data_IF_269487713920
#
_entry.id   IF_269487713920
#
_cell.length_a   1.000
_cell.length_b   1.000
_cell.length_c   1.000
_cell.angle_alpha   90.00
_cell.angle_beta   90.00
_cell.angle_gamma   90.00
#
_symmetry.space_group_name_H-M   'P 1'
#
loop_
_entity.id
_entity.type
_entity.pdbx_description
1 polymer ?
#
# COMPACT_ATOMS: atom_id res chain seq x y z
N UNK A 1 -63.11 -32.65 -24.43
CA UNK A 1 -62.18 -33.85 -24.94
C UNK A 1 -60.80 -33.00 -24.56
N UNK A 2 -60.55 -33.64 -23.33
CA UNK A 2 -59.14 -33.42 -22.47
C UNK A 2 -58.16 -33.39 -23.40
N UNK A 3 -56.99 -32.60 -23.30
CA UNK A 3 -55.52 -33.26 -23.12
C UNK A 3 -54.67 -32.96 -22.27
N UNK A 4 -54.99 -33.99 -21.13
CA UNK A 4 -53.70 -34.15 -19.66
C UNK A 4 -51.97 -34.24 -20.41
N UNK A 5 -51.60 -33.08 -20.00
CA UNK A 5 -50.18 -32.94 -20.52
C UNK A 5 -49.54 -33.53 -18.76
N UNK A 6 -48.98 -34.73 -19.14
CA UNK A 6 -48.05 -35.47 -18.08
C UNK A 6 -46.75 -34.54 -17.89
N UNK A 7 -46.22 -34.23 -16.83
CA UNK A 7 -44.95 -33.86 -16.54
C UNK A 7 -44.49 -34.43 -14.97
N UNK A 8 -43.92 -35.31 -15.89
CA UNK A 8 -42.78 -36.26 -14.71
C UNK A 8 -41.81 -35.44 -14.07
N UNK A 9 -41.92 -35.17 -13.03
CA UNK A 9 -40.64 -34.21 -12.26
C UNK A 9 -39.53 -36.16 -12.08
N UNK A 10 -38.49 -35.72 -12.45
CA UNK A 10 -37.38 -35.90 -12.50
C UNK A 10 -36.33 -35.42 -11.25
N UNK A 11 -36.74 -36.14 -9.78
CA UNK A 11 -35.54 -35.75 -9.16
C UNK A 11 -34.46 -36.24 -8.65
N UNK A 12 -33.90 -35.97 -9.34
CA UNK A 12 -32.05 -36.27 -8.54
C UNK A 12 -32.03 -36.33 -7.36
N UNK A 13 -32.07 -37.71 -6.43
CA UNK A 13 -31.69 -37.47 -5.46
C UNK A 13 -29.81 -37.56 -4.95
N UNK A 14 -29.88 -35.97 -4.15
CA UNK A 14 -28.44 -35.45 -3.67
C UNK A 14 -27.94 -37.09 -2.38
N UNK A 15 -27.09 -37.89 -2.97
CA UNK A 15 -26.71 -38.74 -2.20
C UNK A 15 -25.83 -38.01 -1.31
N UNK A 16 -26.58 -37.84 -0.06
CA UNK A 16 -25.52 -37.38 1.36
C UNK A 16 -24.88 -38.11 1.44
N UNK A 17 -23.22 -38.31 1.54
CA UNK A 17 -22.36 -38.79 2.09
C UNK A 17 -22.58 -38.38 3.32
N UNK A 18 -22.92 -39.68 4.44
CA UNK A 18 -22.81 -39.41 5.93
C UNK A 18 -21.44 -39.23 6.31
N UNK A 19 -21.29 -38.53 7.31
CA UNK A 19 -19.97 -38.17 8.50
C UNK A 19 -19.57 -39.88 8.66
N UNK A 20 -20.15 -40.42 9.21
CA UNK A 20 -19.49 -41.84 9.46
C UNK A 20 -18.48 -42.72 8.06
N UNK A 21 -19.05 -42.29 7.13
CA UNK A 21 -18.05 -42.42 5.93
C UNK A 21 -16.31 -42.65 5.90
N UNK A 22 -16.49 -41.36 6.20
CA UNK A 22 -15.22 -40.27 6.04
C UNK A 22 -14.10 -40.71 7.58
N UNK A 23 -14.46 -41.48 8.14
CA UNK A 23 -13.16 -41.66 9.07
C UNK A 23 -13.22 -43.18 9.24
N UNK A 24 -13.29 -43.57 8.21
CA UNK A 24 -12.83 -45.22 7.86
C UNK A 24 -12.00 -45.75 7.01
N UNK A 25 -11.23 -44.44 6.16
CA UNK A 25 -10.17 -44.25 5.10
C UNK A 25 -8.81 -43.49 5.77
N UNK A 26 -8.79 -43.41 7.24
CA UNK A 26 -7.80 -43.25 8.12
C UNK A 26 -7.03 -44.28 8.39
N UNK A 27 -6.66 -45.25 7.81
CA UNK A 27 -6.30 -46.47 8.51
C UNK A 27 -5.35 -47.46 7.37
N UNK A 28 -4.57 -47.31 7.06
CA UNK A 28 -3.00 -47.92 6.27
C UNK A 28 -2.21 -46.87 5.70
N UNK A 29 -0.66 -47.18 5.92
CA UNK A 29 0.34 -46.56 4.89
C UNK A 29 0.72 -45.10 5.57
N UNK A 30 1.57 -45.67 7.38
CA UNK A 30 2.54 -44.70 7.34
C UNK A 30 4.04 -45.90 6.44
N UNK A 31 4.24 -44.34 5.85
CA UNK A 31 5.84 -44.80 5.24
C UNK A 31 5.92 -43.25 5.23
N UNK A 32 7.32 -43.51 6.17
CA UNK A 32 8.23 -42.27 6.28
C UNK A 32 8.69 -41.19 4.89
N UNK A 33 7.80 -40.03 4.73
CA UNK A 33 8.72 -39.31 3.99
C UNK A 33 8.74 -38.37 4.99
N UNK A 34 10.24 -38.58 4.75
CA UNK A 34 10.86 -37.78 5.62
C UNK A 34 10.82 -35.94 5.08
N UNK A 35 9.92 -35.30 5.13
CA UNK A 35 9.91 -33.98 4.90
C UNK A 35 10.84 -33.26 5.03
N UNK A 36 12.18 -33.29 4.29
CA UNK A 36 13.57 -32.12 4.86
C UNK A 36 12.88 -31.01 4.62
N UNK A 37 12.21 -30.04 5.30
CA UNK A 37 11.76 -28.57 4.67
C UNK A 37 13.50 -28.24 5.14
N UNK A 38 13.97 -28.17 3.79
CA UNK A 38 15.22 -26.92 3.95
C UNK A 38 14.15 -25.60 3.79
N UNK A 39 14.28 -25.23 4.97
CA UNK A 39 13.98 -24.09 5.23
C UNK A 39 15.03 -23.18 4.46
N UNK A 40 14.68 -22.46 3.12
CA UNK A 40 15.92 -21.76 2.29
C UNK A 40 16.03 -20.44 3.11
N UNK A 41 17.06 -20.21 3.66
CA UNK A 41 17.07 -18.68 4.50
C UNK A 41 17.44 -17.84 3.23
N UNK A 42 16.58 -16.55 3.25
CA UNK A 42 16.85 -15.88 2.13
C UNK A 42 18.21 -15.45 2.24
N UNK A 43 18.45 -15.54 1.03
CA UNK A 43 20.04 -15.19 0.71
C UNK A 43 20.16 -13.29 0.53
N UNK A 44 20.20 -13.19 2.05
CA UNK A 44 20.55 -11.36 1.88
C UNK A 44 21.97 -11.62 1.10
N UNK A 45 22.06 -10.67 -0.41
CA UNK A 45 22.46 -10.53 -1.10
C UNK A 45 22.49 -8.95 -0.54
N UNK A 46 23.98 -8.57 -0.58
CA UNK A 46 24.65 -7.12 -0.12
C UNK A 46 24.08 -6.37 -1.27
N UNK A 47 23.45 -5.18 -1.41
CA UNK A 47 23.48 -4.24 -2.51
C UNK A 47 24.63 -4.03 -3.05
N UNK A 48 25.20 -3.99 -4.00
CA UNK A 48 26.55 -3.52 -4.73
C UNK A 48 26.57 -2.61 -5.94
N UNK A 49 24.99 -2.19 -6.19
CA UNK A 49 24.49 -1.46 -7.07
C UNK A 49 24.83 -0.16 -7.01
N UNK A 50 25.07 0.70 -7.84
CA UNK A 50 24.95 2.30 -7.55
C UNK A 50 23.44 2.52 -6.65
N UNK A 51 23.67 3.69 -6.11
CA UNK A 51 22.77 4.05 -5.02
C UNK A 51 21.62 4.73 -6.43
N UNK A 52 20.91 4.36 -6.24
CA UNK A 52 19.88 5.18 -6.96
C UNK A 52 18.27 5.80 -6.50
N UNK A 53 18.51 6.20 -5.55
CA UNK A 53 17.45 6.70 -4.55
C UNK A 53 17.71 8.06 -4.36
N UNK A 54 16.67 8.98 -4.38
CA UNK A 54 16.43 10.64 -4.86
C UNK A 54 16.84 11.22 -3.36
N UNK A 55 17.28 10.65 -2.52
CA UNK A 55 18.12 10.83 -1.13
C UNK A 55 19.80 10.15 -0.73
N UNK A 56 20.19 10.86 -0.37
CA UNK A 56 21.63 10.18 0.42
C UNK A 56 21.41 8.89 1.27
N UNK A 57 22.52 7.91 1.05
CA UNK A 57 22.59 7.25 1.50
C UNK A 57 23.19 7.41 3.15
N UNK A 58 22.58 6.82 3.78
CA UNK A 58 22.93 7.05 5.77
C UNK A 58 24.20 6.26 5.85
N UNK A 59 25.08 6.56 6.83
CA UNK A 59 26.07 6.01 7.10
C UNK A 59 25.57 4.82 8.39
N UNK A 60 24.74 5.50 9.23
CA UNK A 60 24.03 4.77 10.05
C UNK A 60 23.37 3.39 10.12
N UNK A 61 22.97 3.36 8.68
CA UNK A 61 22.11 2.27 8.22
C UNK A 61 22.75 1.14 7.29
N UNK A 62 22.31 -0.30 7.59
CA UNK A 62 22.80 -1.28 6.24
C UNK A 62 21.25 -1.35 5.71
N UNK A 63 21.89 -0.98 4.43
CA UNK A 63 20.61 -0.76 3.21
C UNK A 63 20.89 -2.61 2.25
N UNK A 64 19.64 -3.21 2.09
CA UNK A 64 19.68 -4.56 1.33
C UNK A 64 18.15 -4.39 0.30
N UNK A 65 18.43 -5.10 -0.60
CA UNK A 65 16.92 -4.57 -1.80
C UNK A 65 16.63 -6.65 -1.56
N UNK A 66 15.32 -6.49 -0.66
CA UNK A 66 14.94 -7.78 -0.51
C UNK A 66 13.16 -8.20 -1.42
N UNK A 67 12.83 -9.24 -1.46
CA UNK A 67 11.78 -9.45 -2.37
C UNK A 67 10.78 -10.44 -1.34
N UNK A 68 9.56 -10.54 -1.48
CA UNK A 68 8.49 -11.36 -0.98
C UNK A 68 7.60 -11.47 -1.63
N UNK A 69 6.52 -12.67 -1.65
CA UNK A 69 4.78 -12.55 -2.31
C UNK A 69 4.55 -12.36 -1.70
N UNK A 70 3.04 -11.64 -2.04
CA UNK A 70 2.03 -11.68 -1.61
C UNK A 70 1.14 -12.62 -1.61
N UNK A 71 -0.05 -12.83 -1.17
CA UNK A 71 -1.01 -14.04 -1.06
C UNK A 71 -1.60 -13.92 -2.51
N UNK A 72 -1.55 -13.41 -3.67
CA UNK A 72 -2.33 -12.95 -4.39
C UNK A 72 -0.88 -13.47 -5.57
N UNK A 73 0.25 -14.14 -5.45
CA UNK A 73 1.28 -14.64 -5.98
C UNK A 73 2.07 -13.50 -6.76
N UNK A 74 2.17 -11.93 -6.69
CA UNK A 74 2.69 -11.19 -6.50
C UNK A 74 4.25 -11.29 -6.11
N UNK A 75 5.31 -10.96 -7.13
CA UNK A 75 6.77 -10.46 -6.16
C UNK A 75 6.70 -9.31 -5.68
N UNK A 76 6.68 -8.96 -4.68
CA UNK A 76 7.18 -7.36 -4.25
C UNK A 76 8.66 -7.73 -4.03
N UNK A 77 9.23 -6.17 -4.27
CA UNK A 77 10.61 -5.64 -4.16
C UNK A 77 10.36 -4.42 -3.33
N UNK A 78 11.29 -4.83 -2.35
CA UNK A 78 11.42 -3.61 -1.37
C UNK A 78 12.69 -3.43 -1.06
N UNK A 79 13.44 -2.18 -0.71
CA UNK A 79 14.68 -1.97 -0.07
C UNK A 79 14.15 -1.95 1.56
N UNK A 80 14.73 -2.46 2.38
CA UNK A 80 15.02 -2.84 3.83
C UNK A 80 16.28 -2.06 4.56
N UNK A 81 15.83 -1.38 5.48
CA UNK A 81 17.16 -0.59 5.99
C UNK A 81 17.01 -1.16 7.43
N UNK A 82 18.19 -1.24 8.14
CA UNK A 82 18.24 -1.61 9.23
C UNK A 82 19.56 -0.62 9.93
N UNK A 83 19.69 -0.36 11.66
CA UNK A 83 20.04 0.27 12.02
C UNK A 83 21.50 -0.76 12.44
N UNK A 84 22.84 -0.02 11.93
CA UNK A 84 24.30 -0.78 11.90
C UNK A 84 24.62 -1.00 13.46
N UNK A 85 23.92 -0.83 14.21
CA UNK A 85 24.29 -0.53 15.63
C UNK A 85 22.97 -1.06 16.57
N UNK A 86 22.19 -1.83 15.52
CA UNK A 86 21.15 -2.76 16.28
C UNK A 86 21.91 -3.89 16.94
N UNK A 87 21.23 -4.05 18.45
CA UNK A 87 21.43 -4.95 19.25
C UNK A 87 20.36 -6.34 18.70
N UNK A 88 21.16 -7.63 18.48
CA UNK A 88 21.13 -8.84 17.99
C UNK A 88 20.84 -9.85 18.56
N UNK A 89 20.76 -9.32 20.29
CA UNK A 89 20.49 -10.18 21.07
C UNK A 89 18.53 -9.94 21.38
N UNK A 90 17.85 -9.19 20.94
CA UNK A 90 16.48 -9.03 21.02
C UNK A 90 15.95 -8.70 19.79
N UNK A 91 14.40 -8.64 20.07
CA UNK A 91 13.81 -7.90 18.57
C UNK A 91 13.55 -6.90 19.10
N UNK A 92 12.85 -6.28 18.13
CA UNK A 92 13.06 -4.65 17.47
C UNK A 92 11.63 -4.46 16.87
N UNK A 93 11.09 -3.19 17.06
CA UNK A 93 10.44 -2.88 16.36
C UNK A 93 10.33 -2.87 15.06
N UNK A 94 9.32 -2.89 13.83
CA UNK A 94 9.62 -2.49 12.72
C UNK A 94 8.60 -1.89 11.96
N UNK A 95 9.23 -1.36 10.71
CA UNK A 95 8.04 -0.21 10.02
C UNK A 95 8.07 -0.83 8.83
N UNK A 96 6.80 -1.09 7.92
CA UNK A 96 6.54 -0.59 6.60
C UNK A 96 6.00 0.66 6.31
N UNK A 97 6.62 1.33 4.86
CA UNK A 97 6.53 2.48 4.37
C UNK A 97 5.84 1.94 3.10
N UNK A 98 5.14 2.75 2.76
CA UNK A 98 4.35 2.54 1.63
C UNK A 98 4.84 4.15 0.65
N UNK A 99 4.65 3.99 -0.75
CA UNK A 99 4.83 5.51 -1.17
C UNK A 99 3.92 5.88 -1.95
N UNK A 100 3.72 7.11 -2.12
CA UNK A 100 2.96 7.93 -3.31
C UNK A 100 2.26 7.32 -4.44
N UNK A 101 1.11 7.53 -4.98
CA UNK A 101 0.55 7.04 -6.20
C UNK A 101 1.43 7.18 -7.46
N UNK A 102 1.85 6.30 -8.19
CA UNK A 102 2.85 6.50 -9.16
C UNK A 102 4.45 6.33 -8.85
N UNK A 103 4.75 6.52 -7.30
CA UNK A 103 6.06 6.65 -7.38
C UNK A 103 6.25 5.25 -6.60
N UNK A 104 7.86 5.30 -6.77
CA UNK A 104 8.74 4.36 -6.46
C UNK A 104 9.23 3.96 -4.58
N UNK A 105 9.86 3.15 -4.39
CA UNK A 105 10.70 2.91 -2.98
C UNK A 105 11.85 3.70 -2.86
N UNK A 106 12.72 3.59 -4.30
CA UNK A 106 13.75 4.97 -4.50
C UNK A 106 13.09 6.36 -3.67
N UNK A 107 12.22 6.91 -3.51
CA UNK A 107 11.61 8.28 -3.37
C UNK A 107 11.35 8.39 -2.17
N UNK A 108 10.17 9.04 -1.68
CA UNK A 108 9.79 9.64 -0.48
C UNK A 108 9.50 8.42 0.33
N UNK A 109 8.89 6.90 0.31
CA UNK A 109 8.94 5.83 1.06
C UNK A 109 10.16 5.22 1.50
N UNK A 110 11.54 5.27 0.11
CA UNK A 110 12.72 4.66 1.32
C UNK A 110 13.57 5.79 2.21
N UNK A 111 13.13 7.43 1.63
CA UNK A 111 13.79 8.48 2.36
C UNK A 111 13.36 8.53 4.00
N UNK A 112 11.54 8.24 4.57
CA UNK A 112 10.94 7.66 5.43
C UNK A 112 11.68 6.52 6.05
N UNK A 113 11.74 5.18 5.33
CA UNK A 113 12.37 3.99 5.59
C UNK A 113 13.84 4.07 6.39
N UNK A 114 14.68 4.22 5.75
CA UNK A 114 15.92 4.96 6.13
C UNK A 114 15.73 5.59 7.25
N UNK A 115 15.04 7.41 7.08
CA UNK A 115 15.35 8.00 8.47
C UNK A 115 14.38 7.52 9.29
N UNK A 116 13.45 6.34 9.82
CA UNK A 116 13.28 5.72 11.03
C UNK A 116 14.11 4.64 11.73
N UNK A 117 14.54 3.85 10.21
CA UNK A 117 16.01 3.03 10.84
C UNK A 117 16.94 3.27 11.16
N UNK A 118 17.42 5.38 11.19
CA UNK A 118 18.50 5.49 12.52
C UNK A 118 18.17 5.90 12.99
N UNK A 119 16.47 6.11 13.55
CA UNK A 119 15.69 5.61 14.56
C UNK A 119 15.59 5.03 15.57
N UNK A 120 15.99 3.69 14.83
CA UNK A 120 15.91 2.55 15.75
C UNK A 120 14.89 1.56 15.49
N UNK A 121 14.41 1.42 14.48
CA UNK A 121 13.40 0.44 14.13
C UNK A 121 14.22 -0.17 12.95
N UNK A 122 13.62 -1.53 12.28
CA UNK A 122 13.60 -2.03 11.03
C UNK A 122 13.16 -1.97 10.13
N UNK A 123 12.96 -1.68 8.94
CA UNK A 123 12.39 -0.91 8.01
C UNK A 123 12.07 -1.14 7.05
N UNK A 124 11.11 -1.59 5.83
CA UNK A 124 11.09 -1.55 4.61
C UNK A 124 10.52 -0.79 4.17
N UNK A 125 10.85 -0.50 2.86
CA UNK A 125 9.89 0.59 1.48
C UNK A 125 9.64 -0.82 0.11
N UNK A 126 9.16 -1.03 0.14
CA UNK A 126 8.34 -1.32 -1.26
C UNK A 126 7.86 -1.24 -1.96
N UNK A 127 7.88 -1.24 -3.59
CA UNK A 127 6.99 -0.93 -4.64
C UNK A 127 5.79 -1.29 -4.56
N UNK A 128 4.96 -1.11 -4.80
CA UNK A 128 3.77 -2.04 -4.46
C UNK A 128 3.06 -2.61 -5.47
N UNK A 129 2.62 -3.46 -5.72
CA UNK A 129 1.79 -4.45 -7.02
C UNK A 129 2.02 -3.56 -7.68
N UNK A 130 2.06 -4.33 -9.34
CA UNK A 130 2.46 -3.63 -10.49
C UNK A 130 2.65 -2.48 -11.10
N UNK A 131 3.58 -1.97 -10.09
CA UNK A 131 4.42 -0.46 -10.12
C UNK A 131 6.20 -1.28 -9.76
N UNK A 132 7.01 0.15 -10.11
CA UNK A 132 8.42 -0.23 -9.58
C UNK A 132 9.03 -1.23 -10.42
N UNK A 133 9.81 -1.94 -9.21
CA UNK A 133 10.29 -3.34 -9.66
C UNK A 133 9.38 -4.65 -9.30
N UNK A 134 8.30 -4.58 -8.46
CA UNK A 134 7.17 -5.56 -7.90
C UNK A 134 6.79 -5.94 -9.07
N UNK A 135 6.41 -7.21 -8.97
CA UNK A 135 5.66 -7.88 -9.95
C UNK A 135 4.46 -7.43 -10.26
N UNK A 136 3.61 -8.55 -11.15
CA UNK A 136 2.52 -8.21 -12.03
C UNK A 136 2.01 -7.21 -13.03
N UNK A 137 1.29 -8.03 -13.68
CA UNK A 137 1.07 -7.43 -15.55
C UNK A 137 -0.38 -7.27 -15.57
N UNK A 138 -0.23 -6.61 -16.41
CA UNK A 138 0.17 -5.13 -16.80
C UNK A 138 0.67 -4.72 -15.86
N UNK A 139 1.55 -3.64 -15.83
CA UNK A 139 2.21 -2.89 -14.99
C UNK A 139 1.37 -1.63 -14.88
N UNK A 140 1.46 -0.91 -13.88
CA UNK A 140 0.35 0.42 -14.01
C UNK A 140 -0.84 0.10 -13.77
N UNK A 141 -1.28 -0.53 -13.41
CA UNK A 141 -2.63 -0.72 -13.05
C UNK A 141 -2.90 -0.63 -11.15
N UNK A 142 -4.31 0.20 -11.35
CA UNK A 142 -4.77 0.07 -10.55
C UNK A 142 -5.70 -0.50 -9.68
N UNK A 143 -5.07 -1.37 -8.19
CA UNK A 143 -5.63 -2.55 -7.87
C UNK A 143 -5.54 -1.86 -6.11
N UNK A 144 -6.77 -1.15 -5.18
CA UNK A 144 -6.33 -0.70 -4.54
C UNK A 144 -6.50 -2.54 -3.48
N UNK A 145 -7.43 -3.30 -3.72
CA UNK A 145 -7.21 -4.80 -3.30
C UNK A 145 -5.68 -5.32 -3.26
N UNK A 146 -5.18 -5.43 -4.14
CA UNK A 146 -3.97 -6.01 -4.38
C UNK A 146 -2.41 -4.37 -3.14
N UNK A 147 -2.75 -3.60 -3.48
CA UNK A 147 -1.79 -2.77 -2.61
C UNK A 147 -2.41 -2.81 -1.16
N UNK A 148 -3.11 -2.58 -0.84
CA UNK A 148 -3.85 -3.53 0.76
C UNK A 148 -2.99 -4.31 1.40
N UNK A 149 -3.16 -5.87 0.15
CA UNK A 149 -2.42 -6.59 0.68
C UNK A 149 -0.91 -6.85 0.49
N UNK A 150 -0.48 -6.01 -0.19
CA UNK A 150 1.27 -6.15 -0.01
C UNK A 150 1.64 -5.04 1.54
N UNK A 151 0.85 -4.41 2.18
CA UNK A 151 1.36 -4.13 3.59
C UNK A 151 0.91 -5.29 4.42
N UNK A 152 -0.07 -6.02 4.23
CA UNK A 152 -0.31 -7.57 4.65
C UNK A 152 1.17 -8.28 4.73
N UNK A 153 1.58 -8.66 3.68
CA UNK A 153 2.85 -9.30 3.09
C UNK A 153 4.10 -8.62 3.28
N UNK A 154 4.18 -7.58 3.43
CA UNK A 154 5.19 -6.88 4.63
C UNK A 154 5.24 -7.22 5.75
N UNK A 155 4.06 -7.70 6.63
CA UNK A 155 4.13 -7.56 7.69
C UNK A 155 4.03 -8.92 8.42
N UNK A 156 4.34 -10.18 7.05
CA UNK A 156 4.33 -11.43 6.98
C UNK A 156 5.65 -11.41 6.97
N UNK A 157 6.47 -10.76 5.98
CA UNK A 157 7.74 -10.45 5.91
C UNK A 157 8.49 -10.35 6.87
N UNK A 158 8.47 -8.78 7.46
CA UNK A 158 8.91 -8.44 8.76
C UNK A 158 9.21 -9.33 9.74
N UNK A 159 7.45 -9.96 10.12
CA UNK A 159 7.32 -11.07 10.97
C UNK A 159 7.98 -12.46 11.10
N UNK A 160 8.95 -12.51 10.18
CA UNK A 160 9.20 -13.82 9.75
C UNK A 160 11.32 -13.48 10.22
N UNK A 161 11.74 -12.52 10.14
CA UNK A 161 12.67 -11.80 10.37
C UNK A 161 13.29 -11.99 11.69
N UNK A 162 14.47 -12.89 12.08
CA UNK A 162 14.64 -12.66 13.46
C UNK A 162 15.03 -11.74 14.45
N UNK A 163 15.65 -10.61 13.91
CA UNK A 163 15.37 -9.10 14.47
C UNK A 163 14.43 -8.67 14.98
N UNK A 164 12.74 -9.25 14.48
CA UNK A 164 11.64 -8.25 14.55
C UNK A 164 10.92 -8.71 15.75
N UNK A 165 10.25 -7.83 16.21
CA UNK A 165 9.38 -8.72 17.08
C UNK A 165 7.97 -8.19 16.48
N UNK A 166 7.27 -9.66 16.50
CA UNK A 166 5.98 -9.17 15.60
C UNK A 166 5.29 -8.87 16.23
N UNK A 167 5.03 -8.36 17.42
CA UNK A 167 3.91 -7.79 18.16
C UNK A 167 4.37 -6.28 17.87
N UNK A 168 5.46 -5.91 17.11
CA UNK A 168 5.73 -4.27 17.50
C UNK A 168 6.10 -3.75 16.16
N UNK A 169 4.51 -4.31 15.16
CA UNK A 169 4.97 -3.77 13.64
C UNK A 169 4.10 -3.09 13.62
N UNK A 170 4.46 -1.86 13.02
CA UNK A 170 3.71 -0.58 12.41
C UNK A 170 4.01 -0.30 10.96
N UNK A 171 2.94 0.62 10.61
CA UNK A 171 2.78 0.85 8.99
C UNK A 171 3.08 2.59 8.86
N UNK A 172 3.61 2.89 8.21
CA UNK A 172 3.60 4.20 7.67
C UNK A 172 2.93 4.75 5.96
N UNK A 173 1.86 5.37 5.54
CA UNK A 173 1.56 5.67 3.91
C UNK A 173 1.77 7.12 3.90
N UNK A 174 2.47 6.60 2.59
CA UNK A 174 2.20 8.58 2.48
C UNK A 174 1.67 8.70 1.09
N UNK A 175 1.03 9.77 0.94
CA UNK A 175 -0.06 9.83 -0.13
C UNK A 175 -1.54 8.80 -0.18
N UNK A 176 -1.38 8.35 -1.31
CA UNK A 176 -2.40 7.26 -2.12
C UNK A 176 -2.29 6.18 -0.50
N UNK A 177 -0.98 5.49 -0.49
CA UNK A 177 -0.53 4.86 0.51
C UNK A 177 -1.05 5.14 1.90
N UNK A 178 -1.07 6.17 2.09
CA UNK A 178 -2.09 6.86 3.91
C UNK A 178 -3.08 5.90 3.60
N UNK A 179 -4.15 5.96 2.58
CA UNK A 179 -5.51 5.35 2.38
C UNK A 179 -5.83 4.08 2.26
N UNK A 180 -4.37 2.98 1.66
CA UNK A 180 -4.32 1.92 1.96
C UNK A 180 -3.75 1.36 3.23
N UNK A 181 -3.01 1.81 3.91
CA UNK A 181 -2.41 1.95 4.87
C UNK A 181 -3.42 1.69 5.85
N UNK A 182 -4.72 2.75 6.06
CA UNK A 182 -5.86 2.68 6.85
C UNK A 182 -6.78 1.59 6.19
N UNK A 183 -6.54 1.28 5.31
CA UNK A 183 -7.71 0.16 4.46
C UNK A 183 -6.91 -1.24 4.90
N UNK A 184 -5.97 -1.70 5.07
CA UNK A 184 -5.06 -2.45 5.28
C UNK A 184 -5.46 -2.85 6.97
N UNK A 185 -4.96 -1.71 7.77
CA UNK A 185 -4.76 -1.83 9.29
C UNK A 185 -6.48 -2.11 9.74
N UNK A 186 -7.49 -2.13 8.79
CA UNK A 186 -8.88 -2.87 9.28
C UNK A 186 -9.10 -3.89 9.64
N UNK A 187 -7.84 -4.51 8.18
CA UNK A 187 -8.52 -5.90 7.97
C UNK A 187 -7.43 -6.92 8.49
N UNK A 188 -6.06 -6.42 9.15
CA UNK A 188 -4.80 -6.70 9.68
C UNK A 188 -4.36 -6.37 10.96
N UNK A 189 -5.17 -7.02 12.02
CA UNK A 189 -4.75 -6.77 13.48
C UNK A 189 -2.97 -6.43 13.73
N UNK A 190 -2.06 -7.23 12.93
CA UNK A 190 -0.75 -7.53 12.92
C UNK A 190 -0.16 -6.02 13.05
N UNK A 191 -0.58 -5.15 12.38
CA UNK A 191 -0.76 -3.77 12.75
C UNK A 191 -0.74 -2.96 13.52
N UNK A 192 0.13 -3.07 14.08
CA UNK A 192 -0.02 -2.19 15.70
C UNK A 192 -0.02 -0.87 15.95
N UNK A 193 0.28 -0.55 14.80
CA UNK A 193 0.39 1.24 14.88
C UNK A 193 0.24 2.02 13.68
N UNK A 194 -0.26 2.82 13.30
CA UNK A 194 -0.60 3.09 11.88
C UNK A 194 -0.67 4.98 11.78
N UNK A 195 0.33 5.25 10.91
CA UNK A 195 0.62 6.69 10.56
C UNK A 195 0.24 6.65 9.30
N UNK A 196 0.14 8.04 8.89
CA UNK A 196 -0.10 8.60 7.63
C UNK A 196 0.13 9.82 7.54
N UNK A 197 1.01 10.07 6.46
CA UNK A 197 1.46 12.02 6.21
C UNK A 197 1.32 12.24 4.79
N UNK A 198 0.33 13.29 4.57
CA UNK A 198 -0.16 13.81 3.49
C UNK A 198 -1.00 12.93 2.81
N UNK A 199 -1.61 12.43 3.53
CA UNK A 199 -3.06 11.29 3.03
C UNK A 199 -3.60 11.91 2.03
N UNK A 200 -4.14 10.95 0.76
CA UNK A 200 -4.98 10.43 -0.23
C UNK A 200 -6.03 9.30 0.19
N UNK A 201 -7.56 9.53 0.30
CA UNK A 201 -8.63 8.97 -0.35
C UNK A 201 -8.64 8.76 -1.92
N UNK A 202 -8.08 7.33 -2.85
CA UNK A 202 -7.59 7.82 -4.04
C UNK A 202 -9.53 7.72 -4.34
N UNK A 203 -10.26 6.53 -3.64
CA UNK A 203 -11.67 6.66 -4.38
C UNK A 203 -12.52 8.33 -4.26
N UNK A 204 -12.62 8.97 -2.79
CA UNK A 204 -12.75 10.25 -2.93
C UNK A 204 -12.31 10.98 -4.18
N UNK A 205 -10.85 11.20 -4.52
CA UNK A 205 -10.37 11.87 -5.30
C UNK A 205 -10.82 11.92 -6.42
N UNK A 206 -11.19 10.75 -6.93
CA UNK A 206 -11.69 10.54 -8.31
C UNK A 206 -13.45 10.92 -8.71
N UNK A 207 -13.92 10.98 -6.98
CA UNK A 207 -15.02 11.56 -7.17
C UNK A 207 -15.67 12.82 -6.72
N UNK A 208 -14.60 13.18 -5.58
CA UNK A 208 -14.40 14.94 -5.51
C UNK A 208 -13.28 15.29 -5.58
N UNK A 209 -12.80 16.15 -6.65
CA UNK A 209 -11.43 16.65 -6.72
C UNK A 209 -11.83 18.32 -6.23
N UNK A 210 -11.25 18.53 -5.19
CA UNK A 210 -10.97 19.83 -4.49
C UNK A 210 -12.17 19.85 -4.04
N UNK A 211 -12.64 18.52 -2.99
CA UNK A 211 -13.86 19.11 -2.42
C UNK A 211 -14.66 19.41 -2.95
N UNK A 212 -14.78 19.27 -4.73
CA UNK A 212 -16.29 19.73 -5.44
C UNK A 212 -16.94 18.21 -5.42
N UNK A 213 -17.91 18.02 -5.51
CA UNK A 213 -18.58 16.22 -5.84
C UNK A 213 -18.66 16.48 -7.45
N UNK A 214 -18.27 15.50 -7.78
CA UNK A 214 -18.27 15.70 -9.36
C UNK A 214 -20.02 15.70 -9.81
N UNK A 215 -20.43 15.98 -10.39
CA UNK A 215 -21.71 16.17 -11.07
C UNK A 215 -22.45 14.74 -11.51
N UNK A 216 -23.49 14.21 -11.24
CA UNK A 216 -23.95 12.63 -11.71
C UNK A 216 -23.84 12.65 -13.42
N UNK A 217 -23.84 13.63 -14.31
CA UNK A 217 -23.64 13.53 -15.73
C UNK A 217 -22.37 13.22 -16.26
N UNK A 218 -21.25 14.01 -15.42
CA UNK A 218 -20.03 13.90 -15.45
C UNK A 218 -19.08 12.50 -14.51
N UNK A 219 -20.64 12.06 -14.18
CA UNK A 219 -19.86 10.75 -13.46
C UNK A 219 -20.07 10.00 -14.81
N UNK A 220 -21.39 10.11 -14.95
CA UNK A 220 -21.76 8.90 -16.26
C UNK A 220 -21.15 8.85 -17.00
N UNK A 221 -20.47 10.34 -17.57
CA UNK A 221 -19.68 10.37 -18.95
C UNK A 221 -18.21 9.58 -18.70
N UNK A 222 -17.80 10.16 -17.40
CA UNK A 222 -16.74 9.19 -17.18
C UNK A 222 -16.38 7.54 -17.11
N UNK A 223 -17.80 7.09 -16.82
CA UNK A 223 -17.96 5.59 -16.54
C UNK A 223 -18.15 5.22 -17.99
N UNK A 224 -19.04 5.71 -18.89
CA UNK A 224 -19.44 5.46 -20.36
C UNK A 224 -17.64 5.33 -21.65
N UNK A 225 -16.79 6.37 -21.06
CA UNK A 225 -15.59 6.77 -21.57
C UNK A 225 -14.86 5.79 -21.07
N UNK A 226 -14.51 5.09 -19.86
CA UNK A 226 -13.84 3.78 -19.49
C UNK A 226 -14.38 2.51 -19.94
N UNK A 227 -15.62 2.89 -20.09
CA UNK A 227 -16.24 1.35 -20.94
C UNK A 227 -15.75 1.32 -22.18
N UNK A 228 -15.57 2.37 -22.93
CA UNK A 228 -15.60 2.31 -24.48
C UNK A 228 -13.59 2.27 -24.64
N UNK A 229 -12.99 2.59 -23.54
CA UNK A 229 -11.61 2.24 -23.43
C UNK A 229 -11.48 0.87 -23.52
N UNK A 230 -12.12 -0.05 -22.48
CA UNK A 230 -12.17 -1.61 -22.11
C UNK A 230 -12.58 -2.44 -23.42
N UNK A 231 -13.53 -1.99 -24.01
CA UNK A 231 -13.82 -2.61 -25.24
C UNK A 231 -12.77 -2.41 -26.45
N UNK A 232 -12.16 -1.24 -26.18
CA UNK A 232 -11.07 -1.13 -27.47
C UNK A 232 -9.77 -2.03 -27.08
N UNK A 233 -9.58 -1.71 -25.83
CA UNK A 233 -8.24 -2.78 -25.13
C UNK A 233 -8.77 -4.17 -25.56
N UNK A 234 -10.30 -4.98 -25.09
CA UNK A 234 -10.36 -6.27 -25.67
C UNK A 234 -10.47 -6.67 -26.64
N UNK A 235 -10.74 -5.64 -27.97
CA UNK A 235 -10.43 -6.00 -29.09
C UNK A 235 -9.09 -5.58 -29.95
N UNK A 236 -8.30 -5.44 -28.31
CA UNK A 236 -6.33 -5.72 -28.83
C UNK A 236 -6.17 -3.93 -29.40
N UNK A 237 -6.68 -3.54 -28.84
CA UNK A 237 -6.20 -1.81 -29.22
C UNK A 237 -4.90 -1.45 -27.48
N UNK A 238 -3.94 -0.89 -27.46
CA UNK A 238 -3.08 -0.33 -26.87
C UNK A 238 -3.72 0.39 -25.08
N UNK A 239 -3.42 -0.36 -24.29
CA UNK A 239 -4.07 0.56 -23.36
C UNK A 239 -3.38 1.70 -23.05
N UNK A 240 -4.21 2.80 -22.45
CA UNK A 240 -4.22 4.21 -22.20
C UNK A 240 -3.73 4.05 -20.91
N UNK A 241 -3.31 5.71 -20.80
CA UNK A 241 -2.41 5.77 -19.17
C UNK A 241 -2.86 6.84 -19.17
N UNK A 242 -3.01 7.52 -17.76
CA UNK A 242 -2.79 9.06 -17.37
C UNK A 242 -1.84 9.31 -16.67
N UNK A 243 -1.08 10.34 -16.70
CA UNK A 243 0.37 10.62 -16.24
C UNK A 243 0.53 12.00 -16.27
N UNK A 244 1.36 12.23 -15.33
CA UNK A 244 1.23 13.68 -15.12
C UNK A 244 2.34 14.51 -16.05
N UNK A 245 2.13 15.70 -16.75
CA UNK A 245 2.25 16.36 -18.04
C UNK A 245 3.68 16.42 -18.23
N UNK A 246 4.66 15.95 -19.89
CA UNK A 246 5.97 16.01 -19.66
C UNK A 246 6.51 17.32 -19.49
N UNK A 247 5.43 18.60 -19.78
CA UNK A 247 5.91 19.99 -19.59
C UNK A 247 5.15 20.94 -19.04
N UNK A 248 4.84 21.78 -18.18
CA UNK A 248 3.64 22.76 -17.55
C UNK A 248 3.44 23.89 -18.48
N UNK A 249 2.33 24.23 -18.67
CA UNK A 249 1.43 25.30 -19.04
C UNK A 249 1.35 26.29 -18.50
N UNK A 250 0.91 27.79 -18.98
CA UNK A 250 0.41 28.81 -17.82
C UNK A 250 -1.29 28.47 -17.65
N UNK A 251 -1.77 27.29 -18.33
CA UNK A 251 -3.26 27.00 -17.64
C UNK A 251 -2.75 25.98 -16.78
N UNK A 252 -1.77 25.13 -16.70
CA UNK A 252 -1.53 24.19 -15.49
C UNK A 252 -2.04 24.48 -14.56
N UNK A 253 -2.84 23.33 -13.70
CA UNK A 253 -3.08 24.26 -12.40
C UNK A 253 -2.23 23.78 -10.99
N UNK A 254 -2.41 24.49 -9.92
CA UNK A 254 -1.42 24.35 -8.85
C UNK A 254 -0.80 23.12 -8.23
N UNK A 255 -1.84 21.87 -8.37
CA UNK A 255 -1.98 20.70 -7.74
C UNK A 255 -0.90 20.10 -8.45
N UNK A 256 -1.34 19.75 -10.01
CA UNK A 256 -0.69 19.44 -11.17
C UNK A 256 1.12 19.90 -10.93
N UNK A 257 1.35 21.73 -10.79
CA UNK A 257 2.47 21.89 -10.86
C UNK A 257 3.09 21.77 -10.03
N UNK A 258 2.80 21.52 -8.22
CA UNK A 258 3.43 21.16 -7.24
C UNK A 258 3.93 19.27 -7.49
N UNK A 259 2.82 18.65 -8.12
CA UNK A 259 3.36 17.11 -8.16
C UNK A 259 4.59 17.40 -9.34
N UNK A 260 4.42 18.08 -10.79
CA UNK A 260 5.42 18.21 -11.86
C UNK A 260 6.77 18.59 -10.94
N UNK A 261 6.83 19.53 -9.98
CA UNK A 261 8.35 19.91 -9.19
C UNK A 261 8.59 18.79 -8.81
N UNK A 262 8.14 17.64 -7.98
CA UNK A 262 9.00 16.91 -7.62
C UNK A 262 9.06 15.66 -8.19
N UNK A 263 8.31 15.09 -9.48
CA UNK A 263 8.19 13.90 -9.95
C UNK A 263 9.06 14.10 -11.54
N UNK A 264 9.16 15.64 -12.07
CA UNK A 264 9.91 15.59 -13.48
C UNK A 264 10.77 16.77 -13.23
N UNK A 265 11.09 16.97 -11.97
CA UNK A 265 12.41 18.14 -11.97
C UNK A 265 13.47 17.22 -10.95
N UNK A 266 15.06 17.44 -10.69
CA UNK A 266 15.75 16.91 -10.15
C UNK A 266 15.49 16.85 -8.82
N UNK A 267 14.66 17.43 -7.97
CA UNK A 267 13.84 16.85 -6.71
C UNK A 267 13.50 15.69 -5.84
N UNK A 268 12.94 14.88 -7.17
CA UNK A 268 12.53 13.80 -6.82
C UNK A 268 12.44 12.96 -7.94
N UNK A 269 12.74 13.41 -8.87
CA UNK A 269 12.18 12.45 -10.62
C UNK A 269 13.51 10.82 -9.98
N UNK A 270 12.10 10.28 -10.98
CA UNK A 270 12.89 8.42 -11.03
C UNK A 270 12.82 7.62 -12.15
N UNK A 271 13.09 7.16 -13.00
CA UNK A 271 12.91 6.69 -14.17
C UNK A 271 12.17 5.83 -14.00
N UNK A 272 11.74 4.84 -12.89
CA UNK A 272 10.45 3.93 -12.61
C UNK A 272 9.42 4.40 -12.03
N UNK A 273 9.30 5.91 -11.71
CA UNK A 273 8.28 6.66 -11.34
C UNK A 273 7.91 6.96 -12.12
N UNK A 274 7.41 6.90 -13.11
CA UNK A 274 6.12 7.25 -14.58
C UNK A 274 5.10 7.59 -13.91
N UNK A 275 4.82 8.23 -13.17
CA UNK A 275 2.82 8.58 -12.41
C UNK A 275 1.97 7.74 -13.53
N UNK A 276 2.47 6.99 -14.61
CA UNK A 276 1.12 6.76 -15.41
C UNK A 276 0.31 5.52 -14.75
N UNK A 277 -0.95 5.89 -14.75
CA UNK A 277 -1.77 4.57 -14.06
C UNK A 277 -2.79 4.18 -15.36
N UNK A 278 -3.20 3.21 -15.94
CA UNK A 278 -4.43 2.56 -16.68
C UNK A 278 -5.53 2.96 -16.20
N UNK A 279 -6.08 3.39 -17.26
CA UNK A 279 -7.66 4.04 -16.98
C UNK A 279 -8.80 3.52 -17.14
N UNK A 280 -8.40 1.98 -17.72
CA UNK A 280 -9.52 1.02 -17.68
C UNK A 280 -9.46 0.35 -16.28
N UNK A 281 -8.32 0.96 -15.77
CA UNK A 281 -8.10 0.01 -14.01
C UNK A 281 -8.87 1.00 -12.86
N UNK A 282 -9.63 2.48 -13.10
CA UNK A 282 -9.93 3.39 -12.81
C UNK A 282 -11.22 2.81 -11.60
N UNK A 283 -12.63 2.28 -12.46
CA UNK A 283 -13.05 1.82 -11.64
C UNK A 283 -12.94 0.93 -10.01
N UNK A 284 -11.82 0.47 -10.17
CA UNK A 284 -11.01 -0.18 -8.55
C UNK A 284 -11.56 0.77 -8.06
N UNK A 285 -10.87 2.23 -8.09
CA UNK A 285 -10.61 3.50 -7.33
C UNK A 285 -11.99 3.87 -6.80
N UNK A 286 -12.75 3.82 -8.44
CA UNK A 286 -14.53 4.05 -7.81
C UNK A 286 -15.13 3.57 -6.76
N UNK A 287 -15.02 2.63 -6.46
CA UNK A 287 -15.47 1.74 -4.88
C UNK A 287 -14.24 1.39 -3.89
N UNK A 288 -13.32 1.98 -4.04
CA UNK A 288 -12.49 2.21 -2.81
C UNK A 288 -12.87 3.15 -2.09
N UNK A 289 -13.17 2.67 -0.73
CA UNK A 289 -13.61 3.71 0.51
C UNK A 289 -12.86 3.22 1.71
N UNK A 290 -11.66 3.71 1.73
CA UNK A 290 -10.86 3.71 2.93
C UNK A 290 -11.17 4.06 4.64
N UNK A 291 -12.58 4.75 4.19
CA UNK A 291 -12.44 5.22 5.39
C UNK A 291 -14.01 4.96 6.11
N UNK A 292 -14.68 3.87 5.22
CA UNK A 292 -16.06 3.33 5.79
C UNK A 292 -15.82 2.53 6.81
N UNK A 293 -14.86 1.80 7.40
CA UNK A 293 -14.60 0.88 9.05
C UNK A 293 -13.17 1.67 9.22
N UNK A 294 -12.86 2.30 9.52
CA UNK A 294 -11.32 3.35 10.00
C UNK A 294 -11.78 2.87 11.93
N UNK A 295 -12.69 2.96 11.72
CA UNK A 295 -13.25 3.06 13.50
C UNK A 295 -12.26 1.82 13.85
N UNK A 296 -12.60 0.23 13.22
CA UNK A 296 -12.18 -0.86 13.37
C UNK A 296 -10.60 -1.44 13.48
N UNK A 297 -10.22 0.15 13.15
CA UNK A 297 -8.41 0.03 13.75
C UNK A 297 -8.54 0.28 15.24
N UNK A 298 -9.23 0.73 15.82
CA UNK A 298 -9.58 1.01 17.63
C UNK A 298 -9.26 -0.03 18.41
N UNK A 299 -8.82 -0.53 18.97
CA UNK A 299 -7.91 -0.35 20.14
C UNK A 299 -6.32 0.83 19.28
N UNK A 300 -6.11 0.15 18.00
CA UNK A 300 -4.91 0.64 17.81
C UNK A 300 -4.97 1.77 17.46
N UNK A 301 -3.97 2.77 17.81
CA UNK A 301 -3.33 3.86 17.48
C UNK A 301 -3.23 4.40 16.08
N UNK A 302 -3.54 5.60 15.54
CA UNK A 302 -3.78 6.11 14.40
C UNK A 302 -3.16 7.40 14.49
N UNK A 303 -1.96 8.31 13.65
CA UNK A 303 -1.72 9.17 13.86
C UNK A 303 -1.66 9.46 12.18
N UNK A 304 -2.89 10.55 11.72
CA UNK A 304 -2.63 11.43 10.79
C UNK A 304 -1.81 12.87 10.46
N UNK A 305 -0.41 12.67 9.78
CA UNK A 305 -0.19 13.56 9.57
C UNK A 305 -0.14 14.67 8.20
N UNK A 306 -0.81 15.94 7.81
CA UNK A 306 -1.04 16.86 6.88
C UNK A 306 -0.13 18.24 7.07
N UNK A 307 -0.01 18.65 5.90
CA UNK A 307 0.54 20.41 5.89
C UNK A 307 -0.41 20.84 6.16
N UNK A 308 -0.28 22.11 6.44
CA UNK A 308 -1.22 23.22 6.74
C UNK A 308 -1.74 23.90 5.53
N UNK A 309 -0.88 23.53 4.31
CA UNK A 309 -1.35 23.91 3.17
C UNK A 309 -1.68 23.45 2.34
N UNK A 310 -1.66 22.17 2.20
CA UNK A 310 -1.92 20.97 1.67
C UNK A 310 -3.16 20.97 0.97
N UNK A 311 -3.50 20.72 -0.18
CA UNK A 311 -4.60 20.33 -0.93
C UNK A 311 -5.57 19.32 -0.40
N UNK A 312 -4.50 17.57 -0.26
CA UNK A 312 -5.33 16.92 0.25
C UNK A 312 -5.77 16.94 1.80
N UNK A 313 -5.28 18.31 2.64
CA UNK A 313 -5.09 17.66 3.76
C UNK A 313 -6.79 17.67 4.65
N UNK A 314 -7.65 17.90 3.69
CA UNK A 314 -9.16 17.10 4.03
C UNK A 314 -9.57 15.78 4.32
N UNK A 315 -8.79 14.82 3.74
CA UNK A 315 -8.62 13.33 3.76
C UNK A 315 -8.74 13.29 5.24
N UNK A 316 -7.25 13.52 5.21
CA UNK A 316 -6.83 13.52 6.81
C UNK A 316 -8.08 14.17 8.32
N UNK A 317 -8.83 15.10 7.47
CA UNK A 317 -9.88 15.51 8.52
C UNK A 317 -10.83 15.21 8.30
N UNK A 318 -11.20 14.25 7.41
CA UNK A 318 -12.29 13.18 7.29
C UNK A 318 -11.94 12.09 7.86
N UNK A 319 -10.90 11.26 7.46
CA UNK A 319 -10.82 10.48 8.14
C UNK A 319 -10.57 9.93 9.63
N UNK A 320 -10.18 11.09 10.15
CA UNK A 320 -9.72 11.26 11.76
C UNK A 320 -10.95 11.90 12.59
N UNK A 321 -11.81 12.33 11.56
CA UNK A 321 -13.52 12.42 12.15
C UNK A 321 -14.09 10.77 12.65
N UNK A 322 -14.10 10.11 11.25
CA UNK A 322 -14.51 8.83 11.66
C UNK A 322 -13.66 7.28 12.33
N UNK A 323 -12.23 8.09 12.41
CA UNK A 323 -11.81 7.03 13.45
C UNK A 323 -12.02 7.01 14.79
N UNK A 324 -11.83 6.12 15.57
CA UNK A 324 -11.89 5.72 16.95
C UNK A 324 -10.76 5.82 17.65
N UNK A 325 -10.65 6.32 19.20
CA UNK A 325 -9.51 6.41 20.00
C UNK A 325 -8.45 5.01 19.99
N UNK A 326 -7.57 5.00 20.10
CA UNK A 326 -7.01 6.24 19.79
C UNK A 326 -6.31 7.21 18.97
N UNK A 327 -6.34 8.20 18.78
CA UNK A 327 -6.18 8.79 17.28
C UNK A 327 -5.71 10.44 17.69
N UNK A 328 -4.86 10.83 16.34
CA UNK A 328 -4.35 12.21 16.23
C UNK A 328 -4.06 12.87 15.07
N UNK A 329 -4.52 14.23 14.99
CA UNK A 329 -4.40 14.74 13.69
C UNK A 329 -3.30 15.10 13.95
N UNK A 330 -2.02 15.49 13.37
CA UNK A 330 -0.87 16.31 13.50
C UNK A 330 -0.82 17.08 12.15
N UNK A 331 -0.97 18.52 12.32
CA UNK A 331 -0.80 19.93 11.48
C UNK A 331 0.53 20.30 10.96
N UNK A 332 1.33 20.11 10.18
CA UNK A 332 2.74 20.73 9.93
C UNK A 332 2.51 22.64 9.50
N UNK A 333 2.72 23.35 10.21
CA UNK A 333 2.35 24.78 9.99
C UNK A 333 3.80 24.86 8.20
N UNK A 334 2.73 25.57 7.82
CA UNK A 334 3.14 25.98 6.22
C UNK A 334 3.76 24.89 5.20
N UNK A 335 2.63 23.60 5.56
CA UNK A 335 3.64 22.78 4.52
C UNK A 335 2.68 22.63 3.78
N UNK A 336 2.77 22.30 2.16
CA UNK A 336 2.14 21.69 1.47
C UNK A 336 1.88 20.40 1.10
N UNK A 337 1.31 19.54 -0.09
CA UNK A 337 1.61 18.34 0.45
C UNK A 337 2.67 17.44 -0.23
N UNK A 338 3.28 18.11 -1.03
CA UNK A 338 4.66 17.32 -1.46
C UNK A 338 5.50 17.85 -0.72
N UNK A 339 5.82 18.59 -0.11
CA UNK A 339 6.52 19.22 0.95
C UNK A 339 6.86 18.41 2.44
N UNK A 340 5.76 17.45 2.35
CA UNK A 340 6.09 15.93 3.12
C UNK A 340 7.12 15.07 2.79
N UNK A 341 7.47 15.17 1.41
CA UNK A 341 8.00 14.19 0.93
C UNK A 341 9.05 14.08 0.83
N UNK A 342 9.93 15.23 0.84
CA UNK A 342 11.40 15.38 0.94
C UNK A 342 12.49 16.27 1.52
N UNK A 343 10.99 17.18 1.90
CA UNK A 343 11.72 18.63 2.76
C UNK A 343 11.59 18.44 4.09
N UNK A 344 12.86 17.53 4.68
CA UNK A 344 13.55 17.02 5.82
C UNK A 344 13.20 17.83 6.79
N UNK A 345 13.45 19.04 6.48
CA UNK A 345 13.27 19.90 7.53
C UNK A 345 11.68 20.31 7.92
N UNK A 346 10.86 20.03 6.94
CA UNK A 346 9.50 20.31 7.41
C UNK A 346 8.92 18.81 7.91
N UNK A 347 9.27 17.77 7.20
CA UNK A 347 8.86 16.61 7.84
C UNK A 347 8.81 16.12 9.38
N UNK A 348 7.90 15.70 10.46
CA UNK A 348 7.70 15.90 11.67
C UNK A 348 8.82 14.59 12.48
N UNK A 349 9.86 14.30 11.98
CA UNK A 349 10.13 13.38 12.67
C UNK A 349 10.56 12.84 14.00
N UNK A 350 10.18 13.91 14.58
CA UNK A 350 10.07 13.29 16.33
C UNK A 350 8.88 13.27 16.71
N UNK A 351 7.85 13.51 15.79
CA UNK A 351 6.31 13.10 16.52
C UNK A 351 6.29 11.70 16.02
N UNK A 352 6.80 11.23 14.57
CA UNK A 352 6.78 10.02 13.96
C UNK A 352 7.54 9.04 15.23
N UNK A 353 8.46 9.11 15.21
CA UNK A 353 9.59 8.56 16.50
C UNK A 353 8.61 8.18 17.19
N UNK A 354 8.05 9.31 18.18
CA UNK A 354 7.61 9.51 19.32
C UNK A 354 6.45 8.57 19.54
N UNK A 355 5.21 8.90 18.64
CA UNK A 355 4.49 7.84 18.36
C UNK A 355 4.42 6.58 17.95
N UNK A 356 5.69 6.27 17.30
CA UNK A 356 6.17 4.68 17.18
C UNK A 356 6.51 3.72 18.63
N UNK A 357 7.73 4.86 19.31
CA UNK A 357 8.30 4.77 20.72
C UNK A 357 7.01 4.44 21.94
N UNK A 358 6.19 5.07 21.82
CA UNK A 358 5.63 5.09 22.74
C UNK A 358 4.30 3.45 22.35
N UNK A 359 4.30 3.58 21.27
CA UNK A 359 2.85 2.49 20.94
C UNK A 359 3.71 1.01 20.72
N UNK A 360 4.64 1.22 19.78
CA UNK A 360 5.14 -0.04 19.47
C UNK A 360 6.55 -0.43 20.84
N UNK A 361 6.28 0.09 21.98
CA UNK A 361 7.12 -0.46 23.42
C UNK A 361 6.74 -1.85 23.68
N UNK A 362 7.80 -2.43 24.34
CA UNK A 362 7.82 -3.64 24.63
C UNK A 362 7.08 -4.24 26.11
#
# INVERSE_FOLDING_TARGET
MGNELDTSHDRQEMIGIGRRKLLKLTGAGAAAAGIMTLAARPAFAQYTGTWDKTFAPSERVEHRKVTYVNRLGINLVADMYVPKNLDISRRHPALIVGHPYGGVKEQTSGLYAQTMAERGFVTIAHDASYNGESGGQPHFISSPEAVIEDFSAGVDFLGLDPRVDRNRIGVIGVCASGGFALAAAQIDPRMKAVATVSMYDMGGAKWAWKGETMQADAQTDLLNKIGEQRWAEAGGAPKQYLALPEALTPETDAITREFFDYYRTPRGAHPRATTAMNISGDPSYLHFRPFDHVDMISPRPVLLIAGENAHSRFFSEQAIAKAAEPKELFIVSGAGHVDLYDKVDLIPWDKLKSFFDQHLSA
#
